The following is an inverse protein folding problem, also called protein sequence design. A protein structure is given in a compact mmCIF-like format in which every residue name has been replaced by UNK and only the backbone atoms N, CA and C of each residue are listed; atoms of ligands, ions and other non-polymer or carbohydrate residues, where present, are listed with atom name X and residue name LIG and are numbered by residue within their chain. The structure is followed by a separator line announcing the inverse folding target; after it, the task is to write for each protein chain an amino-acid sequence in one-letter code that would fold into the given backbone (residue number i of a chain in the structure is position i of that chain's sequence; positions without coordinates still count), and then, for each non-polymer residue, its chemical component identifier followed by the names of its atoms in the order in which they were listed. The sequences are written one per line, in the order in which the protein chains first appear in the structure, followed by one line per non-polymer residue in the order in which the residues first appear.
data_IF_892789834010
#
_entry.id   IF_892789834010
#
_cell.length_a   1.000
_cell.length_b   1.000
_cell.length_c   1.000
_cell.angle_alpha   90.00
_cell.angle_beta   90.00
_cell.angle_gamma   90.00
#
_symmetry.space_group_name_H-M   'P 1'
#
loop_
_entity.id
_entity.type
_entity.pdbx_description
1 polymer ?
#
# COMPACT_ATOMS: atom_id res chain seq x y z
N UNK A 1 -8.15 5.83 -9.90
CA UNK A 1 -6.27 4.67 -10.01
C UNK A 1 -5.85 5.38 -11.11
N UNK A 2 -6.16 5.16 -12.23
CA UNK A 2 -5.02 5.51 -13.35
C UNK A 2 -4.94 3.99 -13.94
N UNK A 3 -5.30 2.78 -14.06
CA UNK A 3 -5.85 1.95 -15.66
C UNK A 3 -4.54 1.16 -14.27
N UNK A 4 -4.00 -0.12 -15.66
CA UNK A 4 -3.56 -1.12 -15.25
C UNK A 4 -1.97 -1.02 -15.25
N UNK A 5 -1.86 -0.14 -16.51
CA UNK A 5 -0.06 0.11 -16.74
C UNK A 5 0.31 0.90 -15.21
N UNK A 6 -0.52 1.83 -14.99
CA UNK A 6 0.18 2.67 -13.51
C UNK A 6 -0.20 1.74 -12.43
N UNK A 7 -1.04 0.72 -12.23
CA UNK A 7 -0.91 -0.19 -10.92
C UNK A 7 0.72 -1.11 -11.07
N UNK A 8 0.85 -1.75 -12.48
CA UNK A 8 2.04 -2.29 -12.62
C UNK A 8 3.37 -1.63 -12.11
N UNK A 9 2.84 -0.17 -12.47
CA UNK A 9 4.42 0.78 -12.23
C UNK A 9 4.77 0.33 -10.32
N UNK A 10 3.64 0.66 -9.76
CA UNK A 10 3.49 0.95 -8.51
C UNK A 10 3.90 -0.06 -7.85
N UNK A 11 3.59 -1.66 -8.47
CA UNK A 11 3.85 -2.73 -8.20
C UNK A 11 5.23 -3.23 -7.92
N UNK A 12 5.93 -2.98 -9.44
CA UNK A 12 7.46 -2.43 -9.49
C UNK A 12 7.94 -1.70 -8.53
N UNK A 13 7.79 -0.69 -8.40
CA UNK A 13 8.12 0.70 -7.19
C UNK A 13 8.15 -0.12 -5.86
N UNK A 14 6.97 -0.63 -5.59
CA UNK A 14 6.45 -1.55 -3.82
C UNK A 14 7.60 -3.17 -4.26
N UNK A 15 7.75 -3.50 -5.37
CA UNK A 15 8.62 -4.54 -5.45
C UNK A 15 10.53 -4.01 -4.96
N UNK A 16 10.70 -3.26 -5.68
CA UNK A 16 11.87 -2.63 -5.61
C UNK A 16 12.61 -2.15 -3.95
N UNK A 17 11.56 -2.23 -3.46
CA UNK A 17 11.47 -1.25 -1.71
C UNK A 17 11.53 -2.70 -1.15
N UNK A 18 10.34 -3.62 -1.28
CA UNK A 18 10.39 -4.38 -0.61
C UNK A 18 11.67 -5.58 -0.28
N UNK A 19 12.71 -5.57 -1.47
CA UNK A 19 13.46 -6.23 -1.88
C UNK A 19 14.74 -5.45 -0.58
N UNK A 20 14.50 -4.15 -1.14
CA UNK A 20 15.64 -3.39 0.14
C UNK A 20 15.65 -3.61 1.78
N UNK A 21 14.03 -3.47 1.78
CA UNK A 21 13.84 -4.16 3.48
C UNK A 21 13.40 -5.42 3.87
N UNK A 22 13.78 -6.46 2.72
CA UNK A 22 13.68 -8.04 2.71
C UNK A 22 12.22 -8.25 3.53
N UNK A 23 10.85 -8.21 3.11
CA UNK A 23 9.90 -8.10 3.14
C UNK A 23 8.64 -8.44 1.67
N UNK A 24 7.35 -8.70 2.34
CA UNK A 24 6.59 -8.58 0.87
C UNK A 24 5.97 -7.13 0.64
N UNK A 25 5.57 -7.12 -0.90
CA UNK A 25 4.86 -5.85 -1.39
C UNK A 25 3.82 -5.40 -0.69
N UNK A 26 3.26 -6.55 -0.04
CA UNK A 26 2.22 -6.01 1.01
C UNK A 26 2.61 -5.48 2.06
N UNK A 27 3.51 -5.80 2.98
CA UNK A 27 4.23 -5.08 4.14
C UNK A 27 4.62 -3.37 3.97
N UNK A 28 5.56 -3.39 2.92
CA UNK A 28 5.55 -2.12 2.18
C UNK A 28 4.67 -1.41 2.09
N UNK A 29 3.71 -1.72 1.30
CA UNK A 29 2.35 -1.40 0.58
C UNK A 29 1.07 -0.42 2.48
N UNK A 30 1.77 -1.79 3.34
CA UNK A 30 1.00 -1.90 4.95
C UNK A 30 1.27 -0.74 5.49
N UNK A 31 2.99 -0.86 5.82
CA UNK A 31 3.60 0.20 6.45
C UNK A 31 3.38 1.72 6.26
N UNK A 32 3.17 1.87 4.56
CA UNK A 32 3.09 2.98 3.72
C UNK A 32 1.80 3.82 4.23
N UNK A 33 1.31 2.94 4.56
CA UNK A 33 -0.39 3.87 4.94
C UNK A 33 -0.47 3.85 6.24
N UNK A 34 0.10 2.90 7.64
CA UNK A 34 0.31 3.17 8.87
C UNK A 34 1.38 3.88 9.45
N UNK A 35 2.10 4.50 8.55
CA UNK A 35 2.71 5.65 8.71
C UNK A 35 2.33 7.37 8.42
N UNK A 36 0.92 7.40 7.83
CA UNK A 36 0.28 8.61 7.87
C UNK A 36 -0.41 9.36 9.14
N UNK A 37 0.08 10.35 8.86
CA UNK A 37 0.08 10.84 10.32
C UNK A 37 -2.10 10.95 10.80
N UNK A 38 -2.95 10.67 10.42
CA UNK A 38 -4.24 10.17 10.62
C UNK A 38 -4.54 8.66 10.76
N UNK A 39 -3.88 7.79 10.23
CA UNK A 39 -3.99 6.50 10.44
C UNK A 39 -3.55 5.71 11.65
N UNK A 40 -4.53 4.72 12.29
CA UNK A 40 -4.18 4.66 13.44
C UNK A 40 -3.99 3.20 13.34
N UNK A 41 -3.81 2.37 12.76
CA UNK A 41 -4.19 0.70 12.14
C UNK A 41 -4.81 0.38 11.04
N UNK A 42 -4.30 -0.50 10.06
CA UNK A 42 -4.85 -1.16 9.20
C UNK A 42 -5.33 -2.87 9.46
N UNK A 43 -6.37 -2.81 8.54
CA UNK A 43 -6.87 -4.41 8.53
C UNK A 43 -6.30 -5.18 7.38
N UNK A 44 -5.95 -6.25 7.97
CA UNK A 44 -5.39 -7.12 6.51
C UNK A 44 -6.15 -8.30 6.37
N UNK A 45 -6.80 -8.62 5.40
CA UNK A 45 -8.14 -9.88 5.57
C UNK A 45 -7.35 -10.70 5.71
N UNK A 46 -7.37 -12.37 6.12
CA UNK A 46 -6.96 -13.34 5.89
C UNK A 46 -7.47 -14.47 5.84
N UNK A 47 -7.31 -15.67 5.39
CA UNK A 47 -8.43 -16.77 4.82
C UNK A 47 -7.31 -17.79 6.14
N UNK A 48 -8.16 -18.06 7.07
CA UNK A 48 -7.84 -19.35 8.14
C UNK A 48 -7.66 -19.94 7.49
N UNK A 49 -6.90 -21.46 8.19
CA UNK A 49 -6.62 -22.62 7.99
C UNK A 49 -6.14 -22.84 6.12
N UNK A 50 -5.99 -22.16 5.43
CA UNK A 50 -5.81 -22.07 4.06
C UNK A 50 -4.10 -21.16 3.77
N UNK A 51 -4.25 -19.78 3.81
CA UNK A 51 -3.33 -18.99 3.92
C UNK A 51 -3.76 -17.90 4.64
N UNK A 52 -2.89 -17.72 5.83
CA UNK A 52 -2.98 -16.78 6.92
C UNK A 52 -1.94 -15.42 7.13
N UNK A 53 -0.89 -15.99 6.57
CA UNK A 53 0.08 -14.75 6.05
C UNK A 53 0.36 -14.34 7.33
N UNK A 54 0.44 -14.76 8.61
CA UNK A 54 0.47 -14.54 10.20
C UNK A 54 2.01 -13.82 10.40
N UNK A 55 2.98 -14.69 10.01
CA UNK A 55 4.34 -14.25 10.13
C UNK A 55 5.03 -12.85 9.13
N UNK A 56 4.51 -13.32 8.26
CA UNK A 56 4.33 -12.33 7.36
C UNK A 56 4.05 -11.43 7.59
N UNK A 57 2.85 -10.77 7.68
CA UNK A 57 1.91 -9.70 8.07
C UNK A 57 2.81 -8.96 9.35
N UNK A 58 3.33 -9.65 10.35
CA UNK A 58 4.29 -9.24 11.51
C UNK A 58 4.93 -8.76 11.46
N UNK A 59 6.22 -8.45 9.90
CA UNK A 59 7.22 -7.55 9.86
C UNK A 59 6.57 -6.42 9.43
N UNK A 60 5.51 -5.92 9.07
CA UNK A 60 5.32 -4.54 8.88
C UNK A 60 5.91 -3.93 9.94
N UNK A 61 5.81 -4.40 11.67
CA UNK A 61 6.26 -3.37 12.66
C UNK A 61 7.39 -3.54 12.06
N UNK A 62 8.48 -3.82 11.69
CA UNK A 62 9.85 -3.95 11.41
C UNK A 62 10.16 -3.03 10.57
N UNK A 63 9.52 -2.61 9.03
CA UNK A 63 10.04 -1.74 8.25
C UNK A 63 10.03 0.23 8.63
N UNK A 64 10.67 0.63 8.49
CA UNK A 64 10.92 1.91 8.73
C UNK A 64 11.40 2.07 7.28
N UNK A 65 10.62 2.96 6.74
CA UNK A 65 10.50 3.64 5.44
C UNK A 65 10.97 4.99 5.18
N UNK A 66 12.13 5.19 4.75
CA UNK A 66 13.21 6.47 4.81
C UNK A 66 12.34 7.30 3.69
N UNK A 67 12.49 8.79 3.68
CA UNK A 67 12.75 9.35 2.98
C UNK A 67 12.32 9.38 1.45
N UNK A 68 13.13 9.11 0.78
CA UNK A 68 13.48 8.11 -0.73
C UNK A 68 12.64 6.98 -0.48
N UNK A 69 11.98 6.14 0.02
CA UNK A 69 10.97 5.15 -0.39
C UNK A 69 9.95 5.62 -0.64
N UNK A 70 9.31 6.66 0.43
CA UNK A 70 8.04 7.64 -0.04
C UNK A 70 8.24 8.30 -1.10
N UNK A 71 9.32 8.83 -1.27
CA UNK A 71 9.21 9.81 -2.05
C UNK A 71 9.07 8.98 -4.09
N UNK A 72 9.65 7.57 -3.97
CA UNK A 72 9.16 6.63 -4.90
C UNK A 72 7.86 5.77 -5.28
N UNK A 73 7.21 5.97 -4.24
CA UNK A 73 5.79 5.74 -3.65
C UNK A 73 5.17 7.30 -3.86
N UNK A 74 5.17 7.86 -3.78
CA UNK A 74 4.32 9.23 -4.07
C UNK A 74 4.58 9.55 -5.33
N UNK A 75 5.81 9.55 -6.10
CA UNK A 75 5.50 10.05 -7.81
C UNK A 75 5.16 9.00 -8.71
N UNK A 76 4.66 7.87 -8.46
CA UNK A 76 3.66 6.83 -8.78
C UNK A 76 2.61 7.42 -8.68
N UNK A 77 1.96 7.79 -7.30
CA UNK A 77 0.55 7.90 -6.81
C UNK A 77 0.34 9.15 -6.75
N UNK A 78 1.10 10.20 -7.61
CA UNK A 78 0.49 11.22 -8.13
C UNK A 78 0.28 11.11 -9.67
N UNK A 79 0.43 10.43 -9.82
CA UNK A 79 -0.01 10.13 -11.66
C UNK A 79 -1.38 9.59 -11.36
N UNK A 80 -2.03 9.19 -10.39
CA UNK A 80 -3.58 8.65 -10.05
C UNK A 80 -4.56 9.75 -9.98
N UNK A 81 -5.62 9.20 -10.43
CA UNK A 81 -6.91 10.01 -10.70
C UNK A 81 -7.06 10.26 -9.17
N UNK A 82 -7.66 11.82 -8.74
CA UNK A 82 -8.12 11.74 -7.54
C UNK A 82 -9.47 11.04 -7.31
N UNK A 83 -9.39 9.93 -6.67
CA UNK A 83 -10.74 9.17 -6.63
C UNK A 83 -11.88 9.74 -5.81
N UNK A 84 -11.64 10.50 -4.89
CA UNK A 84 -12.53 11.38 -4.26
C UNK A 84 -13.41 12.35 -4.88
N UNK A 85 -12.94 13.08 -5.86
CA UNK A 85 -13.23 13.85 -7.01
C UNK A 85 -13.83 13.12 -8.24
N UNK A 86 -14.02 12.15 -8.22
CA UNK A 86 -14.27 11.01 -9.14
C UNK A 86 -15.26 10.28 -8.81
N UNK A 87 -15.16 9.90 -7.57
CA UNK A 87 -16.13 8.71 -7.17
C UNK A 87 -16.88 9.44 -5.73
N UNK A 88 -16.55 10.03 -4.81
CA UNK A 88 -16.84 11.10 -4.04
C UNK A 88 -16.53 9.39 -2.85
N UNK A 89 -17.10 10.38 -1.80
CA UNK A 89 -16.94 9.74 -0.17
C UNK A 89 -17.45 7.78 -0.47
N UNK A 90 -16.66 7.08 0.38
CA UNK A 90 -17.34 5.76 0.14
C UNK A 90 -19.07 5.97 1.06
N UNK A 91 -19.57 5.04 0.12
CA UNK A 91 -20.93 4.81 -0.63
C UNK A 91 -21.48 5.56 -1.19
N UNK A 92 -20.63 6.26 -1.70
CA UNK A 92 -20.74 7.59 -3.00
C UNK A 92 -20.76 6.82 -4.40
N UNK A 93 -20.02 6.15 -4.14
CA UNK A 93 -20.33 5.25 -5.95
C UNK A 93 -21.46 4.02 -6.23
N UNK A 94 -22.32 4.11 -5.18
CA UNK A 94 -23.68 3.22 -5.27
C UNK A 94 -24.28 3.72 -5.40
N UNK A 95 -24.86 5.40 -5.47
CA UNK A 95 -25.49 5.98 -5.90
C UNK A 95 -26.06 6.37 -7.71
#
# INVERSE_FOLDING_TARGET
WGGWELFQELLQTLSQISQKHQCSIANVATSYILQKPAVVGVIIGARLGISEHIDDNKQVFRINLDSQDKSEILSVTEKSNDLFELIGDCGSEYR
#
